data_IF_466237546462
#
_entry.id   IF_466237546462
#
_cell.length_a   1.000
_cell.length_b   1.000
_cell.length_c   1.000
_cell.angle_alpha   90.00
_cell.angle_beta   90.00
_cell.angle_gamma   90.00
#
_symmetry.space_group_name_H-M   'P 1'
#
loop_
_entity.id
_entity.type
_entity.pdbx_description
1 polymer ?
#
# COMPACT_ATOMS: atom_id res chain seq x y z
N UNK A 1 5.22 21.05 0.34
CA UNK A 1 4.50 20.64 1.92
C UNK A 1 3.45 22.18 1.35
N UNK A 2 3.87 23.56 0.87
CA UNK A 2 2.42 24.24 1.02
C UNK A 2 1.29 24.23 0.36
N UNK A 3 1.40 23.66 -1.02
CA UNK A 3 -0.33 22.65 -1.61
C UNK A 3 -1.09 21.81 -0.68
N UNK A 4 0.09 21.33 0.52
CA UNK A 4 -1.05 20.36 1.16
C UNK A 4 -2.01 20.94 1.80
N UNK A 5 -3.23 20.63 1.43
CA UNK A 5 -4.31 21.09 2.27
C UNK A 5 -4.54 20.36 3.18
N UNK A 6 -4.31 20.85 4.96
CA UNK A 6 -4.57 19.74 6.11
C UNK A 6 -6.01 20.18 7.03
N UNK A 7 -6.59 20.13 7.21
CA UNK A 7 -7.33 20.35 8.13
C UNK A 7 -7.73 19.04 9.69
N UNK A 8 -8.05 19.97 10.60
CA UNK A 8 -8.04 18.62 11.80
C UNK A 8 -8.87 19.54 12.44
N UNK A 9 -10.51 18.39 12.23
CA UNK A 9 -11.67 18.40 12.87
C UNK A 9 -11.86 18.03 14.32
N UNK A 10 -12.69 18.66 14.87
CA UNK A 10 -13.07 18.55 16.05
C UNK A 10 -14.07 17.01 16.14
N UNK A 11 -15.05 16.80 15.34
CA UNK A 11 -15.66 15.57 15.13
C UNK A 11 -15.61 14.77 13.99
N UNK A 12 -16.08 13.91 14.14
CA UNK A 12 -16.10 12.60 12.90
C UNK A 12 -17.44 13.30 12.02
N UNK A 13 -18.66 13.97 12.45
CA UNK A 13 -19.02 14.74 10.99
C UNK A 13 -18.57 15.73 10.46
N UNK A 14 -17.93 16.51 11.46
CA UNK A 14 -17.58 17.88 10.62
C UNK A 14 -15.89 17.33 9.66
N UNK A 15 -15.51 16.45 10.42
CA UNK A 15 -14.56 15.70 9.46
C UNK A 15 -15.42 15.06 7.70
N UNK A 16 -16.15 14.37 7.66
CA UNK A 16 -16.53 14.17 6.96
C UNK A 16 -17.79 14.90 5.57
N UNK A 17 -17.98 15.64 6.91
CA UNK A 17 -18.74 16.91 5.62
C UNK A 17 -17.85 17.65 5.24
N UNK A 18 -16.41 17.98 5.84
CA UNK A 18 -15.39 18.60 4.92
C UNK A 18 -14.82 18.08 3.94
N UNK A 19 -14.89 16.63 4.52
CA UNK A 19 -14.58 16.05 3.24
C UNK A 19 -15.71 16.17 1.75
N UNK A 20 -16.75 16.47 2.00
CA UNK A 20 -17.44 16.22 0.87
C UNK A 20 -17.69 17.56 0.25
N UNK A 21 -17.41 18.57 1.13
CA UNK A 21 -17.12 19.96 0.53
C UNK A 21 -16.31 20.31 -0.18
N UNK A 22 -15.01 19.49 0.05
CA UNK A 22 -13.98 19.56 -0.43
C UNK A 22 -13.54 18.69 -1.73
N UNK A 23 -14.32 17.53 -2.26
CA UNK A 23 -14.91 16.62 -2.84
C UNK A 23 -15.93 17.24 -4.01
N UNK A 24 -16.57 18.16 -3.69
CA UNK A 24 -17.79 18.36 -4.43
C UNK A 24 -17.18 19.53 -5.14
N UNK A 25 -16.28 20.53 -4.80
CA UNK A 25 -15.58 21.80 -4.89
C UNK A 25 -14.53 21.49 -6.54
N UNK A 26 -14.25 20.21 -6.61
CA UNK A 26 -13.75 19.48 -7.72
C UNK A 26 -11.91 19.83 -7.79
N UNK A 27 -11.83 20.53 -6.59
CA UNK A 27 -10.49 21.22 -6.84
C UNK A 27 -9.37 20.05 -6.25
N UNK A 28 -9.75 19.08 -5.51
CA UNK A 28 -9.26 18.11 -4.99
C UNK A 28 -9.31 16.86 -5.98
N UNK A 29 -7.64 16.30 -6.19
CA UNK A 29 -7.13 15.16 -6.84
C UNK A 29 -7.31 13.83 -5.78
N UNK A 30 -6.45 14.51 -4.67
CA UNK A 30 -7.04 13.18 -3.33
C UNK A 30 -6.51 13.71 -2.20
N UNK A 31 -7.64 12.96 -1.22
CA UNK A 31 -8.42 13.02 0.01
C UNK A 31 -7.99 11.94 0.74
N UNK A 32 -7.32 11.96 1.91
CA UNK A 32 -6.57 10.85 2.96
C UNK A 32 -7.54 11.57 4.23
N UNK A 33 -8.13 10.22 4.87
CA UNK A 33 -8.92 10.58 6.07
C UNK A 33 -8.30 9.82 7.15
N UNK A 34 -7.44 10.48 7.83
CA UNK A 34 -6.56 9.59 8.75
C UNK A 34 -6.71 10.02 9.99
N UNK A 35 -7.94 9.06 10.70
CA UNK A 35 -7.99 7.86 10.43
C UNK A 35 -9.12 7.47 11.22
N UNK A 36 -9.93 6.58 10.03
CA UNK A 36 -11.11 5.81 10.34
C UNK A 36 -11.51 6.36 12.26
N UNK A 37 -10.32 5.22 13.20
CA UNK A 37 -11.02 5.27 14.37
C UNK A 37 -10.90 6.30 14.77
N UNK A 38 -10.77 7.24 14.41
CA UNK A 38 -10.57 8.86 14.95
C UNK A 38 -11.57 9.74 14.48
N UNK A 39 -12.64 9.13 13.94
CA UNK A 39 -14.09 10.09 13.56
C UNK A 39 -14.91 9.72 14.65
N UNK A 40 -14.57 10.16 15.69
CA UNK A 40 -15.96 10.47 17.02
C UNK A 40 -16.45 10.93 16.55
N UNK A 41 -18.22 10.19 16.69
CA UNK A 41 -19.50 11.15 16.61
C UNK A 41 -19.50 12.33 17.34
N UNK A 42 -19.94 13.53 17.06
CA UNK A 42 -20.27 14.58 18.74
C UNK A 42 -20.97 14.28 20.11
N UNK A 43 -22.28 13.33 19.61
CA UNK A 43 -22.37 12.99 20.68
C UNK A 43 -21.52 12.08 21.64
N UNK A 44 -20.02 11.53 21.63
CA UNK A 44 -19.74 10.29 22.00
C UNK A 44 -18.60 11.57 22.30
N UNK A 45 -18.43 12.36 22.18
CA UNK A 45 -17.52 13.27 22.45
C UNK A 45 -17.96 14.26 23.60
N UNK A 46 -19.02 14.40 23.53
CA UNK A 46 -20.13 15.30 24.78
C UNK A 46 -20.49 14.62 25.48
N UNK A 47 -20.60 13.41 25.67
CA UNK A 47 -20.94 12.51 26.29
C UNK A 47 -19.63 12.02 27.85
N UNK A 48 -20.31 11.87 28.83
CA UNK A 48 -19.70 10.99 29.88
C UNK A 48 -18.45 9.44 29.63
N UNK A 49 -17.16 9.38 29.95
CA UNK A 49 -16.83 8.27 29.85
C UNK A 49 -17.56 6.88 30.50
N UNK A 50 -17.74 5.79 29.61
CA UNK A 50 -18.76 5.11 29.89
C UNK A 50 -20.01 4.86 29.58
N UNK A 51 -20.56 5.92 29.04
CA UNK A 51 -21.42 6.04 28.32
C UNK A 51 -22.08 5.21 27.09
N UNK A 52 -22.89 4.20 27.14
CA UNK A 52 -23.44 3.51 25.95
C UNK A 52 -23.95 3.81 24.69
N UNK A 53 -22.80 4.10 23.73
CA UNK A 53 -23.33 4.78 22.62
C UNK A 53 -23.10 4.06 21.30
N UNK A 54 -24.30 2.74 21.28
CA UNK A 54 -23.92 1.40 20.11
C UNK A 54 -23.68 1.98 19.00
N UNK A 55 -22.62 1.59 18.66
CA UNK A 55 -23.07 1.50 17.01
C UNK A 55 -23.01 2.89 16.36
N UNK A 56 -23.13 3.90 16.95
CA UNK A 56 -22.47 5.45 16.73
C UNK A 56 -21.86 5.84 15.57
N UNK A 57 -20.50 5.61 15.44
CA UNK A 57 -19.44 5.47 14.25
C UNK A 57 -20.18 4.81 13.26
N UNK A 58 -20.48 3.59 13.49
CA UNK A 58 -20.58 2.74 12.52
C UNK A 58 -22.19 3.18 11.66
N UNK A 59 -23.37 3.53 11.98
CA UNK A 59 -24.07 4.13 11.32
C UNK A 59 -23.58 5.82 11.22
N UNK A 60 -22.69 6.58 11.44
CA UNK A 60 -22.71 7.79 10.60
C UNK A 60 -21.32 7.57 9.64
N UNK A 61 -20.78 6.48 9.54
CA UNK A 61 -20.19 5.96 8.07
C UNK A 61 -20.93 5.68 7.24
N UNK A 62 -22.03 4.94 7.40
CA UNK A 62 -22.74 4.44 6.36
C UNK A 62 -23.55 5.39 5.72
N UNK A 63 -23.89 6.50 6.90
CA UNK A 63 -24.74 7.69 5.87
C UNK A 63 -23.78 8.73 5.09
N UNK A 64 -22.09 8.74 5.91
CA UNK A 64 -21.56 9.66 4.80
C UNK A 64 -20.75 8.84 3.82
N UNK A 65 -20.90 8.13 3.84
CA UNK A 65 -19.81 7.10 2.84
C UNK A 65 -21.65 7.05 1.57
N UNK A 66 -22.54 6.51 2.27
CA UNK A 66 -23.80 6.72 1.03
C UNK A 66 -23.87 8.06 0.08
N UNK A 67 -23.40 9.51 1.22
CA UNK A 67 -23.20 10.86 0.46
C UNK A 67 -22.32 10.94 -0.53
N UNK A 68 -21.09 10.60 -0.07
CA UNK A 68 -19.58 10.63 -0.81
C UNK A 68 -19.49 10.01 -1.37
N UNK A 69 -19.79 8.80 -2.16
CA UNK A 69 -19.63 7.96 -3.03
C UNK A 69 -20.44 8.70 -4.21
N UNK A 70 -21.26 9.45 -4.15
CA UNK A 70 -21.58 10.00 -5.34
C UNK A 70 -20.28 11.42 -5.67
N UNK A 71 -20.33 11.67 -4.76
CA UNK A 71 -19.69 13.14 -4.97
C UNK A 71 -18.31 12.89 -5.82
N UNK A 72 -17.27 11.45 -5.15
CA UNK A 72 -16.64 11.22 -5.42
C UNK A 72 -16.47 10.32 -6.73
N UNK A 73 -17.56 10.16 -7.60
CA UNK A 73 -17.63 9.44 -9.30
C UNK A 73 -18.01 10.74 -9.91
N UNK A 74 -18.11 12.20 -8.84
CA UNK A 74 -18.13 13.05 -10.25
C UNK A 74 -17.47 13.69 -10.12
N UNK A 75 -16.23 14.03 -8.93
CA UNK A 75 -15.04 14.91 -9.12
C UNK A 75 -13.98 14.46 -9.52
N UNK A 76 -13.98 13.01 -9.59
CA UNK A 76 -13.18 12.52 -9.85
C UNK A 76 -11.86 12.31 -8.91
N UNK A 77 -12.26 12.51 -7.31
CA UNK A 77 -11.38 12.28 -6.60
C UNK A 77 -11.24 11.02 -5.73
N UNK A 78 -9.57 10.97 -5.93
CA UNK A 78 -9.69 9.91 -5.03
C UNK A 78 -9.72 10.01 -3.28
N UNK A 79 -10.39 8.89 -2.52
CA UNK A 79 -10.33 8.98 -1.46
C UNK A 79 -9.61 7.85 -0.83
N UNK A 80 -9.04 8.55 0.66
CA UNK A 80 -7.98 7.04 0.97
C UNK A 80 -8.32 6.92 2.67
N UNK A 81 -9.01 6.10 2.96
CA UNK A 81 -9.26 5.86 4.49
C UNK A 81 -8.18 5.21 4.96
N UNK A 82 -7.51 5.63 6.35
CA UNK A 82 -6.79 4.68 6.75
C UNK A 82 -7.64 4.60 8.25
N UNK A 83 -6.95 2.99 8.47
CA UNK A 83 -8.20 2.13 9.34
C UNK A 83 -6.87 1.63 10.49
N UNK A 84 -7.76 0.96 11.90
CA UNK A 84 -6.70 0.61 12.52
C UNK A 84 -7.51 -0.97 12.91
N UNK A 85 -6.66 -1.84 12.98
CA UNK A 85 -7.12 -3.09 13.45
C UNK A 85 -7.49 -2.98 14.94
N UNK A 86 -8.60 -3.85 15.14
CA UNK A 86 -9.25 -4.37 16.51
C UNK A 86 -9.33 -5.67 16.54
N UNK A 87 -9.77 -6.09 18.12
CA UNK A 87 -9.85 -7.74 18.04
C UNK A 87 -11.21 -7.50 18.41
N UNK A 88 -12.27 -8.67 17.68
CA UNK A 88 -13.53 -9.06 18.62
C UNK A 88 -13.18 -10.13 19.24
N UNK A 89 -14.05 -9.27 20.43
CA UNK A 89 -14.12 -10.03 21.52
C UNK A 89 -14.88 -11.88 21.59
N UNK A 90 -14.58 -12.76 21.45
CA UNK A 90 -16.03 -13.77 21.58
C UNK A 90 -15.64 -14.66 20.31
N UNK A 91 -15.34 -14.37 19.52
CA UNK A 91 -14.52 -15.35 17.92
C UNK A 91 -14.14 -16.57 18.60
N UNK A 92 -14.64 -17.37 18.11
CA UNK A 92 -13.63 -18.94 18.25
C UNK A 92 -13.25 -19.42 17.16
N UNK A 93 -13.65 -18.78 16.35
CA UNK A 93 -13.53 -19.27 14.45
C UNK A 93 -12.85 -18.76 14.04
N UNK A 94 -12.12 -18.61 12.84
CA UNK A 94 -11.57 -17.63 11.69
C UNK A 94 -10.32 -16.45 12.81
N UNK A 95 -10.42 -15.22 11.50
CA UNK A 95 -9.63 -14.14 12.30
C UNK A 95 -10.69 -13.34 13.18
N UNK A 96 -9.91 -13.38 14.37
CA UNK A 96 -10.36 -11.91 15.56
C UNK A 96 -10.33 -10.66 15.26
N UNK A 97 -9.48 -10.52 13.87
CA UNK A 97 -9.47 -8.95 13.34
C UNK A 97 -10.55 -8.35 12.71
N UNK A 98 -10.79 -6.99 13.01
CA UNK A 98 -11.38 -6.35 12.32
C UNK A 98 -11.37 -4.86 12.34
N UNK A 99 -12.14 -4.22 11.60
CA UNK A 99 -11.54 -2.66 11.38
C UNK A 99 -12.75 -1.62 12.06
N UNK A 100 -12.64 -0.54 12.79
CA UNK A 100 -13.70 0.44 13.22
C UNK A 100 -14.33 0.89 12.10
N UNK A 101 -15.39 1.63 12.48
CA UNK A 101 -16.10 2.30 11.64
C UNK A 101 -17.50 1.60 10.79
N UNK A 102 -17.58 0.39 11.57
CA UNK A 102 -18.67 -1.23 10.71
C UNK A 102 -17.97 -1.59 9.88
N UNK A 103 -18.97 -1.68 8.89
CA UNK A 103 -19.37 -2.80 7.83
C UNK A 103 -19.48 -1.65 6.40
N UNK A 104 -19.69 -0.66 6.71
CA UNK A 104 -19.98 0.29 5.70
C UNK A 104 -18.53 0.60 4.60
N UNK A 105 -17.67 0.65 5.34
CA UNK A 105 -16.48 1.31 4.63
C UNK A 105 -15.95 -0.10 3.63
N UNK A 106 -16.43 -1.17 4.39
CA UNK A 106 -15.49 -2.66 3.62
C UNK A 106 -16.67 -2.80 2.11
N UNK A 107 -17.76 -2.63 1.79
CA UNK A 107 -18.42 -2.69 0.85
C UNK A 107 -18.15 -1.48 -0.13
N UNK A 108 -17.91 0.11 0.49
CA UNK A 108 -18.29 0.91 -0.53
C UNK A 108 -16.36 1.36 -1.24
N UNK A 109 -15.56 0.66 -0.23
CA UNK A 109 -14.29 0.84 -0.78
C UNK A 109 -14.09 0.31 -2.32
N UNK A 110 -13.36 0.51 -3.56
CA UNK A 110 -12.92 -0.27 -4.34
C UNK A 110 -11.71 -1.42 -3.89
N UNK A 111 -10.83 -0.24 -3.44
CA UNK A 111 -9.47 -1.47 -2.91
C UNK A 111 -9.43 -1.17 -2.02
N UNK A 112 -8.93 -2.42 -0.85
CA UNK A 112 -8.44 -2.53 -0.02
C UNK A 112 -6.96 -3.24 0.44
N UNK A 113 -6.09 -2.51 1.24
CA UNK A 113 -5.05 -2.82 1.09
C UNK A 113 -4.92 -3.34 3.11
N UNK A 114 -4.19 -4.23 3.17
CA UNK A 114 -3.37 -4.65 4.50
C UNK A 114 -2.46 -4.79 4.37
N UNK A 115 -1.87 -3.30 5.31
CA UNK A 115 -0.40 -3.89 5.35
C UNK A 115 0.18 -4.03 7.08
N UNK A 116 1.22 -4.40 6.69
CA UNK A 116 2.05 -5.15 7.91
C UNK A 116 3.65 -4.72 7.54
N UNK A 117 3.94 -4.55 8.64
CA UNK A 117 5.61 -4.46 9.07
C UNK A 117 5.91 -6.23 9.12
N UNK A 118 6.85 -6.83 8.00
CA UNK A 118 7.40 -8.27 8.46
C UNK A 118 8.70 -8.42 8.88
N UNK A 119 9.38 -6.91 8.75
CA UNK A 119 11.09 -7.08 9.50
C UNK A 119 11.17 -5.41 9.85
N UNK A 120 12.80 -6.35 10.30
CA UNK A 120 13.43 -4.57 10.11
C UNK A 120 14.88 -5.09 9.91
N UNK A 121 15.09 -3.72 8.79
CA UNK A 121 16.15 -3.33 7.82
C UNK A 121 17.19 -2.79 8.97
N UNK A 122 18.42 -3.60 8.99
CA UNK A 122 19.53 -3.36 9.80
C UNK A 122 20.68 -2.95 8.82
N UNK A 123 21.19 -1.55 9.39
CA UNK A 123 23.03 -1.25 8.89
C UNK A 123 23.96 -1.37 10.31
N UNK A 124 24.48 -2.39 10.10
CA UNK A 124 25.18 -3.08 11.50
C UNK A 124 24.38 -3.14 12.73
N UNK A 125 24.04 -2.50 13.64
CA UNK A 125 23.50 -2.48 15.03
C UNK A 125 21.98 -1.45 14.73
N UNK A 126 22.09 -0.54 14.15
CA UNK A 126 20.66 0.13 14.01
C UNK A 126 19.70 -0.08 12.55
N UNK A 127 18.74 0.19 13.52
CA UNK A 127 17.56 0.17 12.37
C UNK A 127 16.94 0.87 11.73
N UNK A 128 17.25 0.81 9.88
CA UNK A 128 16.94 1.99 9.42
C UNK A 128 15.89 1.77 8.66
N UNK A 129 15.05 0.95 8.73
CA UNK A 129 14.02 0.68 8.40
C UNK A 129 13.09 -0.31 8.64
N UNK A 130 12.31 -0.78 7.71
CA UNK A 130 11.10 -1.67 7.83
C UNK A 130 10.66 -2.69 6.16
N UNK A 131 10.77 -3.78 6.91
CA UNK A 131 10.62 -4.55 5.25
C UNK A 131 8.79 -4.46 5.57
N UNK A 132 8.20 -4.14 4.50
CA UNK A 132 6.57 -4.01 4.60
C UNK A 132 5.87 -5.01 3.49
N UNK A 133 5.07 -5.83 4.15
CA UNK A 133 4.27 -6.01 3.24
C UNK A 133 2.85 -5.96 2.46
N UNK A 134 2.13 -5.18 1.72
CA UNK A 134 1.03 -5.46 1.32
C UNK A 134 0.18 -6.19 0.62
N UNK A 135 -1.13 -6.62 1.49
CA UNK A 135 -1.86 -7.65 0.46
C UNK A 135 -3.03 -6.66 -0.14
N UNK A 136 -3.41 -7.24 -1.01
CA UNK A 136 -4.87 -6.88 -1.88
C UNK A 136 -6.09 -7.32 -1.25
N UNK A 137 -6.11 -7.26 -0.24
CA UNK A 137 -7.70 -8.16 0.48
C UNK A 137 -9.38 -7.68 -0.46
N UNK A 138 -9.21 -6.58 -0.97
CA UNK A 138 -10.49 -6.60 -2.14
C UNK A 138 -10.01 -5.71 -3.40
N UNK A 139 -10.77 -6.12 -4.07
CA UNK A 139 -10.31 -5.30 -5.66
C UNK A 139 -11.29 -5.48 -6.76
N UNK A 140 -11.80 -4.36 -6.67
CA UNK A 140 -13.03 -4.05 -7.85
C UNK A 140 -12.57 -3.65 -9.36
N UNK A 141 -11.06 -3.32 -9.53
CA UNK A 141 -10.71 -3.12 -10.90
C UNK A 141 -10.15 -4.04 -11.49
N UNK A 142 -9.13 -4.80 -10.96
CA UNK A 142 -8.43 -6.12 -11.02
C UNK A 142 -8.11 -7.79 -9.98
N UNK A 143 -7.76 -8.74 -10.72
CA UNK A 143 -7.88 -9.56 -9.56
C UNK A 143 -7.43 -9.24 -8.51
N UNK A 144 -8.41 -9.66 -6.89
CA UNK A 144 -7.74 -9.35 -5.63
C UNK A 144 -6.58 -10.50 -4.94
N UNK A 145 -6.11 -10.38 -3.85
CA UNK A 145 -5.30 -11.10 -3.30
C UNK A 145 -3.89 -10.94 -3.45
N UNK A 146 -3.16 -10.10 -4.28
CA UNK A 146 -2.01 -10.18 -4.74
C UNK A 146 -1.32 -9.32 -3.39
N UNK A 147 0.01 -10.28 -3.59
CA UNK A 147 0.70 -9.46 -2.24
C UNK A 147 1.88 -8.91 -2.63
N UNK A 148 2.42 -7.32 -2.49
CA UNK A 148 3.58 -6.88 -2.50
C UNK A 148 4.37 -7.04 -1.63
N UNK A 149 5.60 -6.99 -1.15
CA UNK A 149 7.00 -6.44 -0.36
C UNK A 149 7.94 -5.53 -0.75
N UNK A 150 7.95 -4.43 0.01
CA UNK A 150 8.94 -3.34 -0.19
C UNK A 150 9.49 -2.83 0.85
N UNK A 151 10.08 -2.27 0.77
CA UNK A 151 11.12 -1.38 1.88
C UNK A 151 10.52 -0.05 2.48
N UNK A 152 10.59 0.52 3.40
CA UNK A 152 10.27 1.50 3.93
C UNK A 152 11.43 2.03 5.12
N UNK A 153 12.02 2.93 4.08
CA UNK A 153 13.23 3.62 4.94
C UNK A 153 12.92 4.89 5.69
N UNK A 154 13.75 5.00 6.94
CA UNK A 154 13.15 5.82 8.10
C UNK A 154 13.84 7.64 7.15
N UNK A 155 12.80 8.42 7.12
CA UNK A 155 13.32 9.84 6.67
C UNK A 155 13.74 9.60 5.10
N UNK A 156 13.38 8.92 4.18
CA UNK A 156 13.25 9.00 3.28
C UNK A 156 11.89 8.07 2.33
N UNK A 157 11.09 7.18 3.01
CA UNK A 157 9.96 6.78 3.01
C UNK A 157 9.92 4.93 2.41
N UNK A 158 9.59 5.22 1.33
CA UNK A 158 9.45 3.87 0.03
C UNK A 158 10.47 3.72 -0.70
N UNK A 159 11.44 2.52 -0.68
CA UNK A 159 12.50 2.33 -0.76
C UNK A 159 12.28 1.92 -2.67
N UNK A 160 11.93 3.02 -3.68
CA UNK A 160 11.93 2.79 -4.90
C UNK A 160 13.49 2.16 -6.16
N UNK A 161 14.28 2.58 -5.44
CA UNK A 161 15.00 1.61 -6.00
C UNK A 161 15.35 0.36 -5.68
N UNK A 162 15.08 0.20 -4.10
CA UNK A 162 15.20 -1.61 -3.76
C UNK A 162 13.94 -2.52 -4.59
N UNK A 163 12.52 -1.55 -4.69
CA UNK A 163 11.68 -2.26 -5.75
C UNK A 163 12.16 -2.72 -7.00
N UNK A 164 12.59 -1.77 -7.18
CA UNK A 164 13.45 -2.08 -8.99
C UNK A 164 14.57 -2.89 -8.99
N UNK A 165 15.40 -2.72 -8.34
CA UNK A 165 16.29 -4.34 -8.87
C UNK A 165 15.68 -5.74 -8.09
N UNK A 166 14.22 -5.48 -7.08
CA UNK A 166 13.75 -6.49 -6.74
C UNK A 166 12.78 -7.32 -8.24
N UNK A 167 12.27 -6.21 -8.74
CA UNK A 167 11.44 -6.59 -9.83
C UNK A 167 12.17 -6.78 -11.67
N UNK A 168 13.41 -6.22 -11.51
CA UNK A 168 14.52 -6.20 -12.24
C UNK A 168 14.72 -7.50 -12.09
N UNK A 169 15.05 -8.55 -11.01
CA UNK A 169 15.31 -9.63 -10.78
C UNK A 169 14.46 -10.69 -11.76
N UNK A 170 12.97 -10.45 -11.02
CA UNK A 170 11.71 -10.97 -11.17
C UNK A 170 11.26 -10.85 -12.43
N UNK A 171 11.36 -10.24 -13.20
CA UNK A 171 11.46 -9.48 -14.67
C UNK A 171 12.49 -10.49 -15.36
N UNK A 172 13.45 -11.19 -14.93
CA UNK A 172 14.81 -11.48 -15.92
C UNK A 172 15.48 -10.39 -16.59
N UNK A 173 15.14 -8.81 -16.24
CA UNK A 173 15.80 -7.35 -16.72
C UNK A 173 17.06 -7.69 -16.15
N UNK A 174 17.08 -8.11 -14.82
CA UNK A 174 18.74 -8.15 -14.19
C UNK A 174 18.94 -9.09 -13.53
N UNK A 175 20.25 -9.46 -14.27
CA UNK A 175 20.70 -11.09 -13.98
C UNK A 175 21.32 -10.92 -12.46
N UNK A 176 20.84 -12.36 -11.95
CA UNK A 176 21.79 -12.23 -10.24
C UNK A 176 22.45 -13.83 -10.65
N UNK A 177 23.67 -13.41 -10.50
CA UNK A 177 24.55 -14.70 -10.32
C UNK A 177 25.31 -14.76 -8.58
N UNK A 178 24.77 -15.73 -7.99
CA UNK A 178 25.39 -15.77 -6.32
C UNK A 178 24.82 -14.41 -5.88
N UNK A 179 26.08 -13.66 -5.72
CA UNK A 179 25.61 -12.17 -4.57
C UNK A 179 26.31 -11.44 -5.73
N UNK A 180 26.46 -11.45 -7.12
CA UNK A 180 26.31 -10.55 -8.50
C UNK A 180 25.54 -10.08 -9.23
N UNK A 181 25.51 -8.88 -9.23
CA UNK A 181 23.93 -8.31 -10.14
C UNK A 181 24.57 -8.16 -11.69
N UNK A 182 24.05 -8.14 -12.95
CA UNK A 182 24.34 -7.58 -14.12
C UNK A 182 22.95 -7.05 -14.84
N UNK A 183 23.80 -6.28 -15.43
CA UNK A 183 21.89 -5.72 -16.24
C UNK A 183 23.15 -5.35 -17.76
N UNK A 184 22.38 -6.50 -18.91
CA UNK A 184 23.13 -5.74 -20.34
C UNK A 184 24.65 -6.65 -20.44
N UNK A 185 24.38 -7.37 -19.79
CA UNK A 185 25.89 -8.14 -19.64
C UNK A 185 27.05 -7.27 -18.28
N UNK A 186 26.76 -6.34 -18.43
CA UNK A 186 27.59 -5.26 -17.30
C UNK A 186 27.30 -5.66 -16.05
N UNK A 187 28.65 -5.68 -15.17
CA UNK A 187 27.94 -5.80 -13.95
C UNK A 187 27.65 -4.47 -12.91
N UNK A 188 26.84 -4.81 -12.25
CA UNK A 188 26.11 -3.33 -12.23
C UNK A 188 26.82 -3.61 -10.61
N UNK A 189 27.09 -4.44 -9.86
CA UNK A 189 27.36 -4.47 -7.96
C UNK A 189 27.41 -6.17 -7.64
N UNK A 190 27.50 -6.01 -6.65
CA UNK A 190 27.72 -6.80 -5.38
C UNK A 190 26.95 -6.94 -4.56
N UNK A 191 25.73 -7.96 -4.31
CA UNK A 191 24.81 -7.45 -2.90
C UNK A 191 23.56 -6.54 -3.31
N UNK A 192 22.46 -6.32 -3.01
CA UNK A 192 21.48 -5.65 -3.19
C UNK A 192 21.59 -4.06 -2.97
N UNK A 193 22.21 -3.57 -2.06
CA UNK A 193 22.56 -2.12 -1.71
C UNK A 193 23.48 -1.91 -2.40
N UNK A 194 24.74 -2.20 -2.79
CA UNK A 194 25.74 -1.90 -4.16
C UNK A 194 25.08 -1.47 -5.37
N UNK A 195 23.96 -2.07 -5.62
CA UNK A 195 23.13 -2.04 -6.76
C UNK A 195 21.99 -0.97 -6.53
N UNK A 196 21.75 -0.77 -5.36
CA UNK A 196 20.81 0.50 -4.98
C UNK A 196 21.81 1.78 -5.64
N UNK A 197 22.48 1.71 -5.02
CA UNK A 197 23.78 2.95 -5.08
C UNK A 197 24.05 2.77 -6.36
N UNK A 198 24.80 2.02 -7.25
CA UNK A 198 24.24 2.05 -8.87
C UNK A 198 23.82 2.57 -9.38
N UNK A 199 21.87 2.44 -9.09
CA UNK A 199 21.07 2.81 -9.73
C UNK A 199 20.73 4.19 -9.40
N UNK A 200 20.82 4.68 -8.12
CA UNK A 200 21.31 5.68 -7.39
C UNK A 200 21.79 6.69 -8.45
N UNK A 201 23.17 6.44 -8.60
CA UNK A 201 24.20 6.92 -9.40
C UNK A 201 24.21 7.72 -11.23
N UNK A 202 23.17 6.65 -11.38
CA UNK A 202 22.56 5.82 -13.15
C UNK A 202 21.33 6.25 -13.22
N UNK A 203 20.75 7.53 -12.94
CA UNK A 203 18.77 7.80 -13.09
C UNK A 203 18.33 7.31 -14.63
N UNK A 204 19.19 7.52 -15.43
CA UNK A 204 19.11 6.93 -17.11
C UNK A 204 18.99 5.44 -17.13
N UNK A 205 19.68 4.41 -16.52
CA UNK A 205 19.63 3.67 -16.31
C UNK A 205 18.73 2.82 -15.63
N UNK A 206 18.13 3.55 -14.44
CA UNK A 206 17.03 3.58 -13.64
C UNK A 206 15.96 3.35 -14.04
N UNK A 207 15.50 4.34 -14.56
CA UNK A 207 14.49 4.59 -15.95
C UNK A 207 14.50 3.35 -16.74
N UNK A 208 15.48 3.49 -17.39
CA UNK A 208 15.37 2.42 -18.43
C UNK A 208 15.20 0.83 -18.21
N UNK A 209 15.03 0.94 -16.64
CA UNK A 209 15.41 -0.96 -16.12
C UNK A 209 13.63 -0.42 -15.68
N UNK A 210 13.18 0.93 -15.26
CA UNK A 210 11.68 1.11 -14.64
C UNK A 210 10.80 0.49 -15.93
N UNK A 211 11.10 1.10 -17.23
CA UNK A 211 10.16 1.05 -17.96
C UNK A 211 9.97 -0.12 -18.61
N UNK A 212 11.11 -1.34 -18.95
CA UNK A 212 11.29 -2.22 -19.36
C UNK A 212 10.56 -3.48 -18.19
N UNK A 213 10.42 -2.82 -17.20
CA UNK A 213 9.24 -3.74 -16.24
C UNK A 213 8.14 -3.57 -16.27
N UNK A 214 7.21 -2.03 -16.63
CA UNK A 214 6.05 -1.84 -17.10
C UNK A 214 6.34 -2.26 -18.08
N UNK A 215 6.62 -2.59 -18.92
CA UNK A 215 6.42 -3.26 -20.37
C UNK A 215 6.42 -4.59 -20.38
N UNK A 216 6.74 -5.68 -19.57
CA UNK A 216 6.72 -6.95 -19.05
C UNK A 216 5.80 -6.98 -17.88
N UNK A 217 5.05 -5.94 -17.35
CA UNK A 217 4.30 -6.23 -16.50
C UNK A 217 3.30 -7.03 -16.65
N UNK A 218 2.76 -7.92 -17.72
CA UNK A 218 2.26 -9.33 -17.49
C UNK A 218 3.24 -10.57 -17.30
N UNK A 219 4.61 -10.11 -17.34
CA UNK A 219 5.46 -11.56 -17.07
C UNK A 219 5.76 -11.03 -15.54
N UNK A 220 5.39 -9.74 -14.68
CA UNK A 220 5.98 -9.40 -13.78
C UNK A 220 4.72 -10.03 -12.70
N UNK A 221 3.49 -9.99 -13.37
CA UNK A 221 1.79 -10.36 -12.32
C UNK A 221 1.86 -11.64 -12.39
N UNK A 222 2.50 -12.43 -13.29
CA UNK A 222 2.82 -13.64 -13.16
C UNK A 222 3.71 -14.33 -12.28
N UNK A 223 4.72 -13.64 -12.58
CA UNK A 223 6.26 -14.33 -11.41
C UNK A 223 5.55 -13.67 -10.08
N UNK A 224 4.70 -12.72 -9.99
CA UNK A 224 4.25 -12.18 -8.24
C UNK A 224 2.70 -12.82 -8.22
N UNK A 225 2.38 -13.79 -8.87
CA UNK A 225 0.91 -14.66 -8.86
C UNK A 225 1.70 -16.57 -8.54
N UNK A 226 2.97 -16.40 -9.10
CA UNK A 226 3.17 -17.88 -9.06
C UNK A 226 3.97 -18.26 -8.10
N UNK A 227 4.66 -16.96 -7.60
CA UNK A 227 5.38 -17.31 -6.04
C UNK A 227 7.19 -18.32 -6.60
N UNK A 228 7.91 -17.64 -6.61
CA UNK A 228 9.27 -18.15 -6.84
C UNK A 228 9.57 -19.08 -8.50
N UNK A 229 9.97 -18.47 -9.46
CA UNK A 229 9.88 -19.34 -11.06
C UNK A 229 11.36 -19.67 -10.03
N UNK A 230 11.56 -21.39 -10.42
CA UNK A 230 12.54 -22.14 -10.69
C UNK A 230 12.94 -22.44 -11.63
N UNK A 231 14.39 -22.08 -11.94
CA UNK A 231 15.29 -21.62 -13.64
C UNK A 231 14.80 -22.96 -13.87
N UNK A 232 14.35 -22.66 -15.04
CA UNK A 232 14.11 -23.66 -16.04
C UNK A 232 16.00 -24.08 -16.48
N UNK A 233 15.79 -25.34 -16.22
CA UNK A 233 17.44 -26.10 -16.33
C UNK A 233 17.45 -26.05 -17.94
N UNK A 234 18.28 -25.21 -17.90
CA UNK A 234 19.10 -25.31 -19.63
C UNK A 234 18.99 -27.03 -19.97
N UNK A 235 18.15 -27.25 -21.22
CA UNK A 235 17.86 -28.43 -21.73
C UNK A 235 19.70 -28.86 -22.63
N UNK A 236 20.47 -29.21 -21.97
CA UNK A 236 22.09 -29.57 -22.36
C UNK A 236 21.09 -30.71 -23.78
N UNK A 237 21.04 -29.74 -24.93
CA UNK A 237 21.52 -30.86 -26.43
C UNK A 237 22.76 -31.66 -26.49
N UNK A 238 21.91 -33.34 -25.92
CA UNK A 238 23.19 -34.15 -26.11
C UNK A 238 22.96 -34.17 -28.15
N UNK A 239 23.96 -34.26 -28.05
CA UNK A 239 24.47 -34.34 -29.51
C UNK A 239 25.34 -36.16 -29.31
N UNK A 240 23.90 -36.82 -30.08
CA UNK A 240 24.89 -38.20 -30.75
C UNK A 240 23.45 -38.65 -31.59
#
# INVERSE_FOLDING_TARGET
>A
TEELLISQPDTGEQALEIADTLIKSGSISVLVVDSVAALTPRAELEGEMGDHHVGLQSRLMSQALRKLTSSIAQSNTLVVFINQLRMKIGVMFGSPETTTGGNALKFYSSVRMDIRRIGAIKDKDEIVGNQTRVKIVKNKVAPPFKVVEFDIMYGEGISKLGELVDLGVKAEIIDKAGSWFAYKDQKIGQGRENVKNFLRDNPPIAQEIENRILENAGVVEKAMMEGEIKPKAKEEKAEE
#
